data_IF_664146817412
#
_entry.id   IF_664146817412
#
_cell.length_a   1.000
_cell.length_b   1.000
_cell.length_c   1.000
_cell.angle_alpha   90.00
_cell.angle_beta   90.00
_cell.angle_gamma   90.00
#
_symmetry.space_group_name_H-M   'P 1'
#
loop_
_entity.id
_entity.type
_entity.pdbx_description
1 polymer ?
#
# COMPACT_ATOMS: atom_id res chain seq x y z
N UNK A 1 21.42 -0.94 -10.90
CA UNK A 1 20.24 -1.31 -9.84
C UNK A 1 20.77 -2.23 -9.14
N UNK A 2 20.74 -2.33 -7.41
CA UNK A 2 21.40 -3.61 -6.82
C UNK A 2 19.90 -3.64 -5.78
N UNK A 3 19.83 -5.14 -5.18
CA UNK A 3 18.82 -5.58 -4.80
C UNK A 3 19.72 -6.52 -3.43
N UNK A 4 19.49 -6.50 -2.36
CA UNK A 4 19.85 -5.95 -0.65
C UNK A 4 18.35 -6.89 -0.15
N UNK A 5 18.77 -8.34 0.15
CA UNK A 5 18.31 -8.59 0.99
C UNK A 5 18.61 -8.25 2.49
N UNK A 6 17.74 -7.96 3.31
CA UNK A 6 17.64 -7.29 4.63
C UNK A 6 17.54 -8.34 5.73
N UNK A 7 16.40 -9.09 5.40
CA UNK A 7 15.87 -9.91 6.83
C UNK A 7 15.18 -9.24 7.27
N UNK A 8 14.45 -9.14 8.59
CA UNK A 8 13.50 -8.34 9.48
C UNK A 8 14.79 -7.42 10.65
N UNK A 9 15.65 -7.52 9.92
CA UNK A 9 16.20 -6.78 11.20
C UNK A 9 16.51 -5.07 11.27
N UNK A 10 15.54 -5.02 10.97
CA UNK A 10 15.50 -2.62 10.84
C UNK A 10 15.19 -2.17 11.97
N UNK A 11 15.69 -1.58 12.81
CA UNK A 11 15.18 -1.46 14.17
C UNK A 11 14.25 -0.07 13.71
N UNK A 12 14.02 0.32 12.39
CA UNK A 12 14.01 2.26 12.17
C UNK A 12 12.49 1.70 11.79
N UNK A 13 12.18 0.44 11.38
CA UNK A 13 10.80 0.41 10.46
C UNK A 13 9.72 -0.72 11.42
N UNK A 14 8.92 -0.21 11.67
CA UNK A 14 7.72 -0.76 12.28
C UNK A 14 7.33 -1.80 12.12
N UNK A 15 7.40 -2.02 10.35
CA UNK A 15 6.83 -3.27 9.39
C UNK A 15 7.67 -4.63 9.62
N UNK A 16 9.19 -3.80 9.68
CA UNK A 16 10.37 -5.31 9.87
C UNK A 16 10.54 -6.04 10.50
N UNK A 17 10.01 -5.35 11.85
CA UNK A 17 10.00 -6.68 12.82
C UNK A 17 8.69 -8.23 12.27
N UNK A 18 7.73 -7.95 12.21
CA UNK A 18 6.91 -8.98 11.65
C UNK A 18 6.98 -9.55 10.19
N UNK A 19 8.18 -8.46 9.56
CA UNK A 19 8.37 -9.14 7.59
C UNK A 19 9.55 -8.94 7.50
N UNK A 20 10.19 -10.25 6.71
CA UNK A 20 11.82 -9.57 5.98
C UNK A 20 11.52 -8.80 4.87
N UNK A 21 12.43 -7.92 4.21
CA UNK A 21 12.79 -6.70 3.79
C UNK A 21 13.59 -6.80 2.92
N UNK A 22 13.69 -6.35 1.66
CA UNK A 22 14.19 -5.79 0.51
C UNK A 22 14.76 -4.82 0.49
N UNK A 23 15.91 -4.23 0.26
CA UNK A 23 16.51 -2.82 -0.10
C UNK A 23 16.47 -2.82 -1.53
N UNK A 24 16.09 -1.78 -2.10
CA UNK A 24 16.48 -1.75 -3.99
C UNK A 24 16.54 -0.32 -4.31
N UNK A 25 17.86 -0.41 -4.72
CA UNK A 25 18.30 1.02 -4.90
C UNK A 25 18.77 1.07 -6.71
N UNK A 26 19.02 2.09 -7.35
CA UNK A 26 19.04 2.33 -9.05
C UNK A 26 17.79 1.87 -9.81
N UNK A 27 16.80 1.61 -9.25
CA UNK A 27 15.68 1.89 -10.26
C UNK A 27 15.39 2.72 -11.16
N UNK A 28 15.66 2.49 -12.62
CA UNK A 28 15.30 4.06 -13.18
C UNK A 28 14.22 3.61 -14.23
N UNK A 29 13.71 2.37 -14.41
CA UNK A 29 12.22 2.76 -15.44
C UNK A 29 11.42 2.12 -14.75
N UNK A 30 10.11 1.62 -15.21
CA UNK A 30 9.00 1.33 -14.43
C UNK A 30 9.23 -0.25 -15.05
N UNK A 31 9.53 -0.44 -16.01
CA UNK A 31 9.80 -1.66 -16.06
C UNK A 31 10.91 -2.13 -15.43
N UNK A 32 11.97 -2.26 -15.44
CA UNK A 32 13.03 -3.02 -14.42
C UNK A 32 12.15 -2.71 -13.17
N UNK A 33 11.43 -1.89 -12.55
CA UNK A 33 10.51 -2.11 -11.23
C UNK A 33 9.69 -3.11 -11.05
N UNK A 34 9.38 -3.22 -12.21
CA UNK A 34 8.22 -4.71 -12.68
C UNK A 34 8.66 -5.79 -12.47
N UNK A 35 10.15 -5.59 -13.05
CA UNK A 35 10.86 -7.30 -13.27
C UNK A 35 11.41 -7.29 -11.98
N UNK A 36 11.84 -6.77 -10.92
CA UNK A 36 12.79 -6.51 -9.58
C UNK A 36 11.38 -7.21 -8.73
N UNK A 37 10.28 -6.25 -8.85
CA UNK A 37 8.77 -6.81 -8.24
C UNK A 37 8.55 -8.53 -8.38
N UNK A 38 8.38 -8.87 -9.93
CA UNK A 38 8.37 -10.42 -10.08
C UNK A 38 9.36 -11.30 -10.14
N UNK A 39 10.49 -10.77 -9.67
CA UNK A 39 11.69 -11.96 -9.55
C UNK A 39 11.49 -11.92 -7.97
N UNK A 40 11.27 -10.99 -7.04
CA UNK A 40 10.88 -11.21 -5.61
C UNK A 40 9.97 -12.02 -5.18
N UNK A 41 8.17 -11.70 -5.62
CA UNK A 41 7.18 -12.70 -5.66
C UNK A 41 7.64 -14.01 -6.28
N UNK A 42 8.21 -14.34 -7.31
CA UNK A 42 8.68 -15.39 -7.85
C UNK A 42 9.92 -16.35 -6.90
N UNK A 43 10.30 -15.82 -6.41
CA UNK A 43 11.57 -16.58 -5.03
C UNK A 43 11.06 -16.53 -4.34
N UNK A 44 9.35 -16.11 -3.80
CA UNK A 44 9.05 -15.99 -2.67
C UNK A 44 7.85 -16.52 -2.25
N UNK A 45 7.26 -17.67 -3.20
CA UNK A 45 6.10 -18.30 -3.66
C UNK A 45 5.29 -18.27 -1.82
N UNK A 46 3.82 -17.61 -1.81
CA UNK A 46 3.04 -17.85 -0.33
C UNK A 46 3.49 -16.07 -0.14
N UNK A 47 3.91 -15.69 -0.65
CA UNK A 47 4.36 -14.28 0.17
C UNK A 47 4.06 -12.84 -0.72
N UNK A 48 3.35 -11.92 -0.49
CA UNK A 48 3.01 -10.65 -1.70
C UNK A 48 4.28 -9.57 -1.06
N UNK A 49 5.21 -9.08 -2.13
CA UNK A 49 5.87 -7.98 -2.03
C UNK A 49 5.00 -6.57 -1.59
N UNK A 50 5.44 -5.88 -0.83
CA UNK A 50 4.59 -4.52 -0.84
C UNK A 50 5.86 -3.44 -0.81
N UNK A 51 5.84 -2.51 -2.11
CA UNK A 51 6.88 -1.82 -1.82
C UNK A 51 6.64 -0.30 -1.25
N UNK A 52 7.71 -0.16 -0.81
CA UNK A 52 7.04 1.65 -0.69
C UNK A 52 7.36 2.21 -1.71
N UNK A 53 7.06 3.89 -2.35
CA UNK A 53 6.36 4.57 -3.14
C UNK A 53 7.10 6.14 -2.93
N UNK A 54 6.34 7.14 -2.35
CA UNK A 54 7.14 8.59 -1.65
C UNK A 54 7.60 8.21 -0.15
N UNK A 55 8.17 9.40 -0.06
CA UNK A 55 8.33 9.69 1.06
C UNK A 55 8.42 8.70 2.44
N UNK A 56 9.42 7.71 2.23
CA UNK A 56 9.55 6.39 3.19
C UNK A 56 9.67 6.45 4.54
N UNK A 57 10.52 7.87 4.83
CA UNK A 57 10.11 7.95 6.36
C UNK A 57 9.36 8.37 7.04
N UNK A 58 8.43 9.39 6.51
CA UNK A 58 6.94 9.96 6.58
C UNK A 58 6.37 8.86 6.72
N UNK A 59 5.99 7.69 5.40
CA UNK A 59 5.14 6.46 5.54
C UNK A 59 5.77 5.53 6.86
N UNK A 60 6.97 5.37 7.34
CA UNK A 60 7.57 4.20 8.34
C UNK A 60 6.33 5.26 9.67
N UNK A 61 6.84 6.27 9.43
CA UNK A 61 6.54 7.55 10.90
C UNK A 61 4.54 7.15 11.21
N UNK A 62 3.94 7.49 9.41
CA UNK A 62 2.30 7.32 9.57
C UNK A 62 2.00 5.75 10.29
N UNK A 63 2.83 4.85 9.71
CA UNK A 63 2.30 3.47 9.63
C UNK A 63 2.91 2.87 11.16
N UNK A 64 3.58 3.51 11.87
CA UNK A 64 3.72 3.00 13.12
C UNK A 64 2.79 3.76 14.46
N UNK A 65 1.96 5.10 14.00
CA UNK A 65 1.11 5.41 14.65
C UNK A 65 -0.37 4.79 14.24
N UNK A 66 -0.50 4.63 13.18
CA UNK A 66 -1.65 3.38 12.36
C UNK A 66 -1.75 2.73 13.22
N UNK A 67 -0.63 1.53 13.27
CA UNK A 67 -1.09 0.00 14.30
C UNK A 67 -1.21 0.52 15.35
N UNK A 68 -0.17 1.30 16.43
CA UNK A 68 -0.49 2.26 17.81
C UNK A 68 -2.06 2.08 18.24
N UNK A 69 -2.80 3.08 17.21
CA UNK A 69 -3.80 4.17 17.78
C UNK A 69 -5.01 2.89 16.97
N UNK A 70 -5.19 2.24 16.02
CA UNK A 70 -5.90 0.80 15.77
C UNK A 70 -5.39 -0.15 16.56
N UNK A 71 -4.88 -0.64 17.90
CA UNK A 71 -4.61 -1.71 18.34
C UNK A 71 -3.70 -2.93 17.34
N UNK A 72 -3.32 -2.73 16.37
CA UNK A 72 -3.26 -4.00 15.20
C UNK A 72 -1.97 -4.68 15.52
N UNK A 73 -1.39 -4.42 17.10
CA UNK A 73 -0.11 -5.29 17.53
C UNK A 73 -1.11 -5.82 18.87
N UNK A 74 -2.14 -5.39 19.46
CA UNK A 74 -2.57 -5.91 20.62
C UNK A 74 -2.54 -7.91 20.48
N UNK A 75 -1.89 -8.18 21.49
CA UNK A 75 -1.77 -9.84 21.70
C UNK A 75 -2.52 -10.14 22.61
N UNK A 76 -3.63 -11.12 22.40
CA UNK A 76 -4.10 -11.26 23.96
C UNK A 76 -3.02 -12.48 24.62
N UNK A 77 -3.55 -13.04 26.28
CA UNK A 77 -2.99 -13.69 27.11
C UNK A 77 -2.81 -14.88 26.26
N UNK A 78 -3.41 -15.48 25.78
CA UNK A 78 -3.55 -16.68 24.63
C UNK A 78 -2.44 -16.60 23.78
N UNK A 79 -2.52 -15.48 22.78
CA UNK A 79 -1.43 -15.42 21.65
C UNK A 79 -0.15 -15.71 22.48
N UNK A 80 0.09 -14.46 23.29
CA UNK A 80 1.02 -14.31 24.32
C UNK A 80 2.11 -15.95 24.79
N UNK A 81 0.98 -16.19 25.04
CA UNK A 81 1.23 -17.96 25.37
C UNK A 81 1.71 -18.94 24.80
N UNK A 82 1.90 -18.30 23.07
CA UNK A 82 1.89 -19.27 22.29
C UNK A 82 2.93 -18.70 21.49
N UNK A 83 3.51 -17.55 21.54
CA UNK A 83 4.60 -16.90 21.10
C UNK A 83 5.98 -17.30 21.35
N UNK A 84 7.01 -17.56 20.42
CA UNK A 84 8.42 -18.39 20.80
C UNK A 84 9.22 -17.21 21.67
N UNK A 85 9.80 -17.59 22.52
CA UNK A 85 10.99 -16.82 23.07
C UNK A 85 11.48 -15.90 22.44
N UNK A 86 11.39 -15.45 21.06
CA UNK A 86 12.09 -14.97 20.53
C UNK A 86 11.35 -13.43 20.41
N UNK A 87 10.28 -13.61 20.69
CA UNK A 87 9.11 -12.72 20.79
C UNK A 87 8.82 -12.07 22.58
N UNK A 88 10.08 -11.98 23.22
CA UNK A 88 10.52 -11.82 24.64
C UNK A 88 11.46 -10.93 25.21
N UNK A 89 11.66 -9.83 25.42
CA UNK A 89 13.10 -9.33 25.81
C UNK A 89 12.84 -9.61 27.25
N UNK A 90 14.09 -9.89 28.15
CA UNK A 90 14.62 -10.60 29.31
C UNK A 90 13.26 -11.31 30.13
N UNK A 91 12.67 -12.03 28.68
CA UNK A 91 11.25 -13.43 29.51
C UNK A 91 9.93 -12.35 29.46
N UNK A 92 9.81 -10.81 29.10
CA UNK A 92 8.60 -10.21 29.23
C UNK A 92 8.40 -9.81 28.21
N UNK A 93 6.94 -9.58 27.47
CA UNK A 93 6.40 -9.57 26.45
C UNK A 93 6.16 -8.04 26.31
N UNK A 94 6.82 -7.43 24.76
CA UNK A 94 6.99 -6.29 24.94
C UNK A 94 5.35 -5.12 24.54
N UNK A 95 4.87 -5.71 24.36
CA UNK A 95 3.34 -5.29 24.07
C UNK A 95 3.12 -4.67 22.67
N UNK A 96 4.06 -4.62 21.73
CA UNK A 96 4.61 -4.55 20.62
C UNK A 96 4.93 -5.51 19.64
N UNK A 97 4.55 -5.57 18.32
CA UNK A 97 5.22 -7.11 17.49
C UNK A 97 6.65 -6.69 17.12
N UNK A 98 7.78 -7.30 17.25
CA UNK A 98 9.27 -7.31 17.21
C UNK A 98 9.41 -8.36 16.42
N UNK A 99 8.86 -9.47 15.80
CA UNK A 99 9.45 -10.58 15.15
C UNK A 99 8.28 -11.04 14.56
N UNK A 100 9.11 -11.91 13.29
CA UNK A 100 7.65 -12.42 12.16
C UNK A 100 6.95 -13.24 12.66
N UNK A 101 6.96 -14.07 14.42
CA UNK A 101 6.12 -15.18 14.78
C UNK A 101 4.85 -14.04 14.99
N UNK A 102 4.46 -13.00 14.80
CA UNK A 102 3.91 -11.59 15.95
C UNK A 102 3.18 -11.85 14.20
N UNK A 103 3.47 -11.76 13.37
CA UNK A 103 2.32 -10.95 11.63
C UNK A 103 1.10 -11.94 12.12
N UNK A 104 0.79 -13.29 12.06
CA UNK A 104 -0.47 -13.62 12.49
C UNK A 104 -1.42 -12.74 13.39
N UNK A 105 -1.05 -12.60 14.64
CA UNK A 105 -1.78 -11.13 15.28
C UNK A 105 -2.02 -10.23 14.69
N UNK A 106 -1.45 -9.46 14.04
CA UNK A 106 -1.21 -7.95 12.84
C UNK A 106 -2.41 -8.33 12.03
N UNK A 107 -2.35 -9.56 11.38
CA UNK A 107 -2.90 -10.22 10.12
C UNK A 107 -4.41 -9.83 10.49
N UNK A 108 -5.04 -11.27 11.75
CA UNK A 108 -5.83 -10.75 12.46
C UNK A 108 -6.75 -9.48 12.93
N UNK A 109 -5.78 -9.06 13.42
CA UNK A 109 -6.20 -7.70 13.91
C UNK A 109 -6.83 -6.63 12.91
N UNK A 110 -6.19 -6.50 12.00
CA UNK A 110 -6.37 -5.76 10.53
C UNK A 110 -7.86 -6.51 10.16
N UNK A 111 -7.48 -7.65 9.53
CA UNK A 111 -8.93 -8.42 9.19
C UNK A 111 -10.15 -8.13 9.66
N UNK A 112 -9.86 -7.89 11.48
CA UNK A 112 -10.94 -7.56 12.07
C UNK A 112 -11.23 -5.86 11.74
N UNK A 113 -10.08 -5.28 11.26
CA UNK A 113 -10.69 -3.79 11.47
C UNK A 113 -11.60 -3.03 10.13
N UNK A 114 -10.41 -4.13 8.75
CA UNK A 114 -11.28 -4.25 7.20
C UNK A 114 -12.67 -5.02 7.14
N UNK A 115 -13.10 -5.42 8.34
CA UNK A 115 -14.25 -6.01 8.09
C UNK A 115 -15.32 -5.21 7.78
N UNK A 116 -16.11 -5.36 6.92
CA UNK A 116 -17.45 -4.68 6.14
C UNK A 116 -16.88 -3.20 5.81
N UNK A 117 -15.73 -3.03 5.75
CA UNK A 117 -14.81 -1.72 5.02
C UNK A 117 -15.53 -1.86 3.09
N UNK A 118 -15.59 -0.23 2.43
CA UNK A 118 -16.25 -0.39 1.34
C UNK A 118 -15.74 0.52 0.39
N UNK A 119 -15.77 0.01 -0.90
CA UNK A 119 -15.24 1.70 -1.38
C UNK A 119 -15.98 2.55 -1.75
N UNK A 120 -17.15 2.71 -0.99
CA UNK A 120 -18.82 3.50 -1.21
C UNK A 120 -17.93 4.44 0.34
N UNK A 121 -17.29 3.73 1.28
CA UNK A 121 -16.88 4.57 2.39
C UNK A 121 -15.47 5.29 2.40
N UNK A 122 -14.72 4.75 1.12
CA UNK A 122 -13.48 5.76 0.79
C UNK A 122 -13.97 6.69 0.08
N UNK A 123 -14.79 6.08 -0.88
CA UNK A 123 -15.38 7.88 -1.26
C UNK A 123 -16.29 8.81 -0.41
N UNK A 124 -16.83 8.20 0.34
CA UNK A 124 -17.67 9.13 1.21
C UNK A 124 -16.59 10.00 2.03
N UNK A 125 -15.75 9.45 2.60
CA UNK A 125 -14.28 10.52 2.97
C UNK A 125 -14.45 11.99 2.88
N UNK A 126 -14.26 12.08 1.46
CA UNK A 126 -14.27 13.20 0.51
C UNK A 126 -13.19 13.60 0.22
N UNK A 127 -12.30 12.97 0.22
CA UNK A 127 -11.51 13.33 -0.43
C UNK A 127 -10.97 14.39 -2.05
N UNK A 128 -10.14 14.69 -2.36
CA UNK A 128 -10.36 16.28 -3.11
C UNK A 128 -9.18 16.21 -3.67
N UNK A 129 -9.01 16.64 -4.93
CA UNK A 129 -8.11 17.05 -6.25
C UNK A 129 -8.32 18.29 -6.80
N UNK A 130 -7.34 18.95 -6.42
CA UNK A 130 -7.47 20.57 -6.70
C UNK A 130 -6.71 20.43 -8.20
N UNK A 131 -6.67 21.20 -9.46
CA UNK A 131 -6.14 21.45 -10.66
C UNK A 131 -4.67 21.12 -10.28
N UNK A 132 -3.78 21.82 -9.37
CA UNK A 132 -2.32 21.36 -9.03
C UNK A 132 -1.92 19.82 -8.96
N UNK A 133 -2.92 19.49 -7.70
CA UNK A 133 -2.75 17.99 -7.17
C UNK A 133 -3.13 17.05 -8.54
N UNK A 134 -3.65 17.33 -9.36
CA UNK A 134 -4.37 16.15 -10.47
C UNK A 134 -3.11 16.48 -11.53
N UNK A 135 -2.93 17.64 -11.72
CA UNK A 135 -1.68 17.73 -12.21
C UNK A 135 -0.63 16.74 -12.20
N UNK A 136 -0.04 16.86 -11.01
CA UNK A 136 1.31 15.94 -10.18
C UNK A 136 1.08 14.64 -10.58
N UNK A 137 -0.46 14.58 -10.04
CA UNK A 137 -0.97 12.93 -10.47
C UNK A 137 -1.00 12.86 -12.06
N UNK A 138 -0.81 13.46 -13.11
CA UNK A 138 -0.87 12.87 -14.30
C UNK A 138 0.57 12.68 -14.47
N UNK A 139 1.58 13.97 -13.88
CA UNK A 139 3.11 13.32 -14.41
C UNK A 139 3.84 12.53 -13.60
N UNK A 140 3.27 12.12 -12.54
CA UNK A 140 3.80 10.86 -11.65
C UNK A 140 2.47 9.09 -12.67
N UNK A 141 1.97 9.63 -13.06
CA UNK A 141 1.43 8.41 -14.14
C UNK A 141 2.33 8.54 -15.55
N UNK A 142 3.03 9.84 -15.90
CA UNK A 142 3.76 9.68 -17.35
C UNK A 142 5.39 9.25 -16.87
N UNK A 143 5.12 9.61 -15.51
CA UNK A 143 7.13 9.52 -14.93
C UNK A 143 7.08 8.37 -13.93
N UNK A 144 6.27 7.41 -13.74
CA UNK A 144 6.13 6.62 -12.31
C UNK A 144 7.37 6.47 -11.87
N UNK A 145 8.99 6.52 -11.86
CA UNK A 145 9.36 6.49 -11.38
C UNK A 145 10.03 7.51 -10.17
N UNK A 146 9.36 8.82 -10.76
CA UNK A 146 9.71 10.21 -10.14
C UNK A 146 9.18 10.14 -8.60
N UNK A 147 8.09 9.48 -8.66
CA UNK A 147 7.53 9.26 -7.24
C UNK A 147 7.88 8.84 -6.60
N UNK A 148 9.28 7.41 -7.13
CA UNK A 148 9.73 6.50 -6.12
C UNK A 148 10.98 7.36 -5.47
N UNK A 149 10.65 6.91 -4.14
CA UNK A 149 12.02 7.53 -2.89
C UNK A 149 13.07 6.37 -2.66
N UNK A 150 14.20 6.33 -3.14
CA UNK A 150 15.08 5.44 -3.42
C UNK A 150 16.12 5.28 -2.21
N UNK A 151 16.19 5.02 -1.75
CA UNK A 151 16.41 3.22 -1.97
C UNK A 151 14.96 3.27 -1.64
N UNK A 152 14.16 2.17 -2.23
CA UNK A 152 13.11 1.47 -2.22
C UNK A 152 13.13 0.86 -1.03
N UNK A 153 11.99 -0.03 0.04
CA UNK A 153 12.08 -1.12 0.71
C UNK A 153 10.63 -1.66 -0.19
N UNK A 154 11.12 -3.30 0.07
CA UNK A 154 9.80 -4.11 -0.61
C UNK A 154 10.13 -5.30 0.61
N UNK A 155 8.62 -5.66 1.28
CA UNK A 155 8.20 -5.99 2.31
C UNK A 155 7.73 -7.66 2.02
N UNK A 156 8.56 -8.81 2.41
CA UNK A 156 7.69 -10.17 2.16
C UNK A 156 6.54 -10.13 3.12
N UNK A 157 5.04 -9.83 2.69
CA UNK A 157 4.36 -10.49 3.00
C UNK A 157 3.82 -11.55 3.00
N UNK A 158 3.37 -12.77 4.22
CA UNK A 158 2.93 -13.57 4.01
C UNK A 158 1.72 -13.81 3.97
N UNK A 159 0.95 -12.98 3.09
CA UNK A 159 -0.62 -13.30 2.86
C UNK A 159 -0.94 -13.54 1.36
N UNK A 160 -2.30 -14.21 1.15
CA UNK A 160 -2.62 -14.86 -0.08
C UNK A 160 -3.14 -13.68 -1.00
N UNK A 161 -4.08 -12.28 -0.86
CA UNK A 161 -4.57 -11.18 -1.56
C UNK A 161 -3.36 -10.46 -1.01
N UNK A 162 -3.44 -9.61 -2.58
CA UNK A 162 -2.12 -8.39 -2.47
C UNK A 162 -2.26 -6.91 -1.34
N UNK A 163 -4.13 -6.55 -1.22
CA UNK A 163 -4.90 -5.71 0.06
C UNK A 163 -4.27 -6.13 0.85
N UNK A 164 -4.00 -7.41 1.17
CA UNK A 164 -3.61 -7.83 2.64
C UNK A 164 -2.14 -7.59 3.09
N UNK A 165 -1.56 -7.07 2.23
CA UNK A 165 -0.74 -6.35 2.30
C UNK A 165 -0.31 -5.49 3.13
N UNK A 166 -1.37 -4.75 3.17
CA UNK A 166 -1.60 -3.36 4.10
C UNK A 166 -1.76 -3.92 5.88
N UNK A 167 -1.72 -5.26 6.48
CA UNK A 167 -1.33 -5.40 7.72
C UNK A 167 -0.05 -5.17 8.23
N UNK A 168 0.49 -5.39 7.48
CA UNK A 168 2.14 -5.47 7.63
C UNK A 168 2.98 -3.52 7.55
N UNK A 169 2.18 -2.95 6.71
CA UNK A 169 2.07 -1.53 6.63
C UNK A 169 1.11 -0.28 6.16
N UNK A 170 0.06 -0.52 7.69
CA UNK A 170 -0.89 0.09 7.37
C UNK A 170 -0.64 1.27 7.37
N UNK A 171 -1.40 2.54 6.78
CA UNK A 171 -1.00 3.61 6.51
C UNK A 171 -2.20 4.69 6.13
N UNK A 172 -2.25 5.90 6.14
CA UNK A 172 -3.57 6.75 6.72
C UNK A 172 -3.66 6.68 8.24
N UNK A 173 -2.99 8.28 8.43
CA UNK A 173 -2.87 8.48 10.21
C UNK A 173 -3.79 9.79 10.49
N UNK A 174 -3.41 10.53 9.68
CA UNK A 174 -4.54 11.68 9.60
C UNK A 174 -5.47 12.17 9.28
N UNK A 175 -6.49 12.73 10.04
CA UNK A 175 -8.11 12.62 9.53
C UNK A 175 -8.47 12.93 8.56
N UNK A 176 -7.51 13.75 7.39
CA UNK A 176 -7.89 14.08 6.11
C UNK A 176 -7.15 13.37 5.54
N UNK A 177 -6.55 12.13 5.44
CA UNK A 177 -6.05 10.74 4.85
C UNK A 177 -7.65 9.65 4.85
N UNK A 178 -7.55 8.64 4.11
CA UNK A 178 -7.95 7.33 3.67
C UNK A 178 -7.58 6.60 4.91
N UNK A 179 -8.26 6.14 6.06
CA UNK A 179 -7.62 5.51 6.83
C UNK A 179 -7.26 3.68 6.67
N UNK A 180 -6.43 2.90 7.21
CA UNK A 180 -6.18 1.73 7.03
C UNK A 180 -7.03 0.82 6.08
N UNK A 181 -8.48 1.26 6.67
CA UNK A 181 -9.38 0.14 6.02
C UNK A 181 -10.42 0.84 5.08
N UNK A 182 -9.91 2.30 4.91
CA UNK A 182 -10.49 2.68 3.55
C UNK A 182 -9.57 2.48 2.79
N UNK A 183 -8.08 2.28 2.48
CA UNK A 183 -6.98 2.29 1.79
C UNK A 183 -7.13 0.60 1.48
N UNK A 184 -7.62 -0.53 2.55
CA UNK A 184 -8.07 -1.24 1.83
C UNK A 184 -9.08 -1.97 1.03
N UNK A 185 -10.05 -1.05 1.58
CA UNK A 185 -11.08 -1.22 0.48
C UNK A 185 -11.09 -0.57 -0.91
N UNK A 186 -10.11 0.57 -1.35
CA UNK A 186 -10.13 0.88 -2.28
C UNK A 186 -9.48 -0.11 -2.97
N UNK A 187 -8.35 -0.75 -2.40
CA UNK A 187 -6.97 -1.57 -2.68
C UNK A 187 -7.94 -2.75 -3.44
N UNK A 188 -8.57 -3.51 -2.89
CA UNK A 188 -9.85 -4.69 -2.83
C UNK A 188 -10.57 -4.20 -4.12
N UNK A 189 -11.03 -2.76 -4.68
CA UNK A 189 -11.88 -2.64 -5.15
C UNK A 189 -11.40 -2.55 -6.94
N UNK A 190 -10.30 -2.07 -6.67
CA UNK A 190 -9.26 -1.78 -7.51
C UNK A 190 -8.92 -3.14 -8.30
N UNK A 191 -8.85 -3.87 -7.54
CA UNK A 191 -8.55 -5.48 -7.86
C UNK A 191 -9.48 -6.05 -8.53
N UNK A 192 -10.56 -6.06 -8.00
CA UNK A 192 -11.32 -6.56 -8.56
C UNK A 192 -12.34 -6.11 -9.39
N UNK A 193 -12.39 -4.96 -9.53
CA UNK A 193 -13.09 -3.87 -10.50
C UNK A 193 -12.34 -3.83 -11.77
N UNK A 194 -11.07 -3.85 -11.87
CA UNK A 194 -10.63 -3.43 -12.95
C UNK A 194 -9.42 -3.81 -13.05
N UNK A 195 -8.46 -5.35 -11.69
CA UNK A 195 -7.49 -6.00 -12.05
C UNK A 195 -6.50 -5.14 -11.45
N UNK A 196 -6.43 -3.82 -10.86
CA UNK A 196 -5.06 -3.62 -10.44
C UNK A 196 -4.59 -3.96 -9.46
N UNK A 197 -4.03 -5.05 -9.46
CA UNK A 197 -3.25 -5.43 -7.27
C UNK A 197 -2.55 -4.57 -7.16
N UNK A 198 -2.62 -4.01 -6.12
CA UNK A 198 -1.69 -3.01 -5.27
C UNK A 198 -0.19 -4.15 -5.08
N UNK A 199 0.41 -3.24 -5.22
CA UNK A 199 2.22 -3.09 -5.48
C UNK A 199 2.97 -2.66 -4.33
N UNK A 200 2.33 -1.28 -3.84
CA UNK A 200 3.49 -0.68 -2.82
C UNK A 200 2.30 0.51 -1.98
N UNK A 201 2.95 1.05 -1.12
CA UNK A 201 2.43 2.29 -0.16
C UNK A 201 3.49 3.16 0.04
N UNK A 202 3.41 4.29 0.18
CA UNK A 202 3.96 6.07 0.39
C UNK A 202 2.97 5.97 1.13
N UNK A 203 4.31 7.44 1.86
CA UNK A 203 3.31 8.48 2.73
C UNK A 203 1.92 9.13 2.25
N UNK A 204 1.86 9.57 0.61
CA UNK A 204 0.92 9.60 -0.18
C UNK A 204 -0.28 9.42 -0.85
N UNK A 205 0.79 7.54 -1.38
CA UNK A 205 -0.05 7.17 -2.76
C UNK A 205 0.47 5.65 -2.40
N UNK A 206 -0.73 5.28 -3.19
CA UNK A 206 -1.24 3.66 -3.44
C UNK A 206 -0.48 2.66 -4.92
N UNK A 207 0.12 2.01 -4.86
CA UNK A 207 0.91 1.76 -6.22
C UNK A 207 0.07 0.38 -6.70
N UNK A 208 -0.22 0.02 -7.76
CA UNK A 208 -0.91 -1.25 -8.49
C UNK A 208 -0.17 -1.11 -9.91
N UNK A 209 -0.26 -2.43 -10.44
CA UNK A 209 -0.27 -2.95 -11.06
C UNK A 209 -1.11 -4.03 -11.58
N UNK A 210 -1.40 -3.67 -13.12
CA UNK A 210 -2.14 -4.79 -14.05
C UNK A 210 -1.22 -5.81 -14.83
N UNK A 211 -2.02 -6.65 -15.23
CA UNK A 211 -1.58 -8.09 -15.88
C UNK A 211 -1.00 -7.68 -17.47
N UNK A 212 -2.13 -6.57 -17.85
CA UNK A 212 -1.92 -6.12 -18.79
C UNK A 212 -2.66 -4.54 -19.09
N UNK A 213 -2.07 -3.29 -20.39
CA UNK A 213 -2.40 -2.12 -20.47
C UNK A 213 -3.94 -2.12 -20.32
N UNK A 214 -4.41 -1.24 -19.84
CA UNK A 214 -5.73 -0.88 -19.50
C UNK A 214 -6.23 -0.53 -20.87
N UNK A 215 -7.10 -1.30 -21.82
CA UNK A 215 -7.69 -0.72 -22.97
C UNK A 215 -8.66 0.52 -22.75
N UNK A 216 -9.71 1.09 -23.60
CA UNK A 216 -10.56 2.60 -23.04
C UNK A 216 -11.78 1.97 -22.39
N UNK A 217 -12.20 0.30 -22.23
CA UNK A 217 -12.84 0.19 -21.63
C UNK A 217 -12.96 0.42 -19.95
N UNK A 218 -11.45 -0.19 -19.95
CA UNK A 218 -11.40 -0.25 -18.50
C UNK A 218 -10.82 1.38 -17.72
N UNK A 219 -9.97 1.70 -18.72
CA UNK A 219 -9.84 2.94 -18.69
C UNK A 219 -10.94 4.14 -18.05
N UNK A 220 -11.91 4.41 -18.69
CA UNK A 220 -13.41 5.03 -18.11
C UNK A 220 -13.48 4.41 -17.45
N UNK A 221 -13.76 3.07 -17.28
CA UNK A 221 -14.55 2.38 -15.68
C UNK A 221 -13.81 3.20 -14.40
N UNK A 222 -11.98 2.85 -14.66
CA UNK A 222 -11.53 3.86 -13.69
C UNK A 222 -11.14 5.32 -13.22
N UNK A 223 -11.75 5.52 -14.63
CA UNK A 223 -11.97 7.32 -14.69
C UNK A 223 -13.16 7.54 -13.61
N UNK A 224 -14.54 6.99 -14.07
CA UNK A 224 -15.26 7.11 -13.37
C UNK A 224 -15.09 6.81 -11.85
N UNK A 225 -14.33 5.59 -11.41
CA UNK A 225 -14.29 5.48 -9.62
C UNK A 225 -13.69 6.39 -9.57
N UNK A 226 -12.25 7.06 -10.12
CA UNK A 226 -11.28 8.02 -9.85
C UNK A 226 -12.53 9.19 -9.55
N UNK A 227 -13.25 9.93 -10.43
CA UNK A 227 -13.96 10.93 -10.31
C UNK A 227 -14.81 11.07 -8.70
N UNK A 228 -15.55 9.52 -8.29
CA UNK A 228 -16.24 9.17 -7.10
C UNK A 228 -14.92 9.48 -5.57
N UNK A 229 -13.82 8.61 -5.78
CA UNK A 229 -13.18 8.55 -5.03
C UNK A 229 -12.55 10.17 -4.25
N UNK A 230 -12.39 11.13 -5.49
CA UNK A 230 -12.09 12.47 -5.32
C UNK A 230 -13.03 13.61 -5.04
N UNK A 231 -14.17 13.12 -5.00
CA UNK A 231 -15.50 13.90 -5.00
C UNK A 231 -15.41 14.89 -6.36
N UNK A 232 -15.05 14.43 -7.49
CA UNK A 232 -14.89 15.32 -8.64
C UNK A 232 -16.23 16.52 -8.68
N UNK A 233 -16.49 17.44 -9.23
CA UNK A 233 -17.52 18.08 -8.86
C UNK A 233 -17.83 17.82 -10.65
N UNK A 234 -19.11 18.17 -10.51
CA UNK A 234 -20.09 17.64 -12.00
C UNK A 234 -19.64 18.27 -13.08
N UNK A 235 -19.31 19.95 -12.91
CA UNK A 235 -18.89 20.42 -14.05
C UNK A 235 -17.47 20.41 -14.21
N UNK A 236 -16.76 19.77 -13.68
CA UNK A 236 -15.25 19.11 -14.03
C UNK A 236 -15.67 17.92 -14.39
N UNK A 237 -16.14 17.07 -14.16
CA UNK A 237 -16.27 15.61 -14.16
C UNK A 237 -15.67 15.25 -15.49
N UNK A 238 -16.20 15.55 -17.10
CA UNK A 238 -16.14 15.38 -18.16
C UNK A 238 -14.21 15.82 -18.35
N UNK A 239 -13.71 16.50 -17.85
CA UNK A 239 -12.14 17.30 -17.87
C UNK A 239 -11.32 16.12 -17.33
N UNK A 240 -11.92 15.86 -16.18
CA UNK A 240 -11.18 15.03 -15.19
C UNK A 240 -11.34 13.50 -15.74
N UNK A 241 -12.25 13.21 -16.35
CA UNK A 241 -12.44 11.65 -16.75
C UNK A 241 -11.73 11.20 -18.06
N UNK A 242 -11.74 12.48 -18.45
CA UNK A 242 -10.94 12.77 -20.08
C UNK A 242 -9.12 12.72 -19.69
N UNK A 243 -8.46 13.64 -19.01
CA UNK A 243 -7.58 13.67 -18.02
C UNK A 243 -6.77 12.34 -17.78
N UNK A 244 -7.93 11.49 -16.61
CA UNK A 244 -7.46 10.38 -16.41
C UNK A 244 -7.61 9.00 -17.37
N UNK A 245 -8.50 8.92 -18.75
CA UNK A 245 -8.33 7.95 -19.27
C UNK A 245 -7.21 8.20 -20.38
N UNK A 246 -6.36 9.69 -20.29
CA UNK A 246 -5.29 9.69 -21.12
C UNK A 246 -4.26 9.08 -20.61
N UNK A 247 -4.16 9.58 -18.99
CA UNK A 247 -3.21 9.37 -18.23
C UNK A 247 -2.58 7.76 -18.06
N UNK A 248 -3.80 6.76 -17.94
CA UNK A 248 -4.01 5.55 -17.73
C UNK A 248 -4.04 4.45 -18.91
N UNK A 249 -4.23 4.94 -20.15
CA UNK A 249 -4.79 4.20 -21.20
C UNK A 249 -3.24 3.45 -21.64
N UNK A 250 -3.26 2.13 -22.06
CA UNK A 250 -2.32 1.36 -22.48
C UNK A 250 -0.80 1.53 -21.61
N UNK A 251 -0.87 1.58 -20.60
CA UNK A 251 -0.73 1.80 -19.17
C UNK A 251 -0.83 0.26 -17.96
N UNK A 252 -0.15 0.04 -18.16
CA UNK A 252 -0.26 -1.21 -16.37
C UNK A 252 -0.45 -0.88 -15.28
N UNK A 253 0.36 -0.03 -14.56
CA UNK A 253 0.34 0.87 -13.90
C UNK A 253 -0.66 2.19 -13.36
N UNK A 254 -0.95 2.52 -11.82
CA UNK A 254 -1.87 2.97 -11.58
C UNK A 254 -1.56 3.37 -10.30
N UNK A 255 -1.10 4.86 -9.90
CA UNK A 255 -0.81 5.67 -8.75
C UNK A 255 -2.11 6.05 -8.08
N UNK A 256 -2.69 6.43 -6.78
CA UNK A 256 -4.01 6.55 -6.43
C UNK A 256 -3.28 8.09 -5.29
N UNK A 257 -3.63 8.64 -5.15
CA UNK A 257 -3.30 9.82 -3.95
C UNK A 257 -4.51 9.21 -2.73
N UNK A 258 -3.80 8.68 -1.66
CA UNK A 258 -4.61 8.57 -0.39
C UNK A 258 -4.60 9.68 0.73
N UNK A 259 -4.23 10.63 0.57
CA UNK A 259 -3.89 11.95 1.32
C UNK A 259 -4.61 13.49 0.73
N UNK A 260 -4.86 14.40 1.32
CA UNK A 260 -5.30 15.72 0.89
C UNK A 260 -4.17 16.45 0.82
#
# INVERSE_FOLDING_TARGET
MDIQFRGNAMPDNPAAGTCDEYSLSGISSLDELIDVYRQIADKHPGFRPLLSLDDLPQARYTCGHARNNLGLDEASEQDIAQLPAECFEQGEYLGYSTTKAEFPICLRNFTKLVAGSSFEEACAHGLTLDQPALQEWMDYQDNPVSLLDQPLSALLVPVEHACQALAAFPNGYFSCDLGPAQNYALARHFAQAHGYELIGVGASYLGFLRAAPADLHVANAVAKDFCALYNTPEENRQAVTSAVVQAIRERTHLWLRYVE
#
